data_IF_504829530088
#
_entry.id   IF_504829530088
#
_cell.length_a   1.000
_cell.length_b   1.000
_cell.length_c   1.000
_cell.angle_alpha   90.00
_cell.angle_beta   90.00
_cell.angle_gamma   90.00
#
_symmetry.space_group_name_H-M   'P 1'
#
loop_
_entity.id
_entity.type
_entity.pdbx_description
1 polymer ?
#
# COMPACT_ATOMS: atom_id res chain seq x y z
N UNK A 1 -15.24 -22.92 -34.60
CA UNK A 1 -13.33 -23.05 -33.93
C UNK A 1 -12.67 -22.03 -34.31
N UNK A 2 -12.82 -21.46 -32.77
CA UNK A 2 -12.32 -19.97 -32.95
C UNK A 2 -11.02 -20.22 -32.38
N UNK A 3 -9.73 -19.91 -33.73
CA UNK A 3 -8.49 -19.23 -33.32
C UNK A 3 -7.97 -18.83 -32.52
N UNK A 4 -7.52 -19.53 -31.20
CA UNK A 4 -7.29 -18.55 -29.61
C UNK A 4 -5.98 -18.16 -30.31
N UNK A 5 -5.91 -17.29 -31.05
CA UNK A 5 -5.09 -15.88 -30.89
C UNK A 5 -3.80 -15.63 -29.83
N UNK A 6 -2.73 -16.55 -30.04
CA UNK A 6 -1.51 -16.33 -29.25
C UNK A 6 -1.41 -15.05 -28.78
N UNK A 7 -1.35 -14.22 -27.17
CA UNK A 7 -1.48 -13.51 -27.21
C UNK A 7 -0.06 -12.29 -27.14
N UNK A 8 -0.37 -11.33 -27.89
CA UNK A 8 0.87 -10.60 -28.52
C UNK A 8 1.69 -10.22 -27.54
N UNK A 9 2.82 -9.97 -27.66
CA UNK A 9 3.98 -9.58 -26.71
C UNK A 9 3.80 -7.94 -25.94
N UNK A 10 2.34 -7.38 -26.07
CA UNK A 10 2.34 -6.50 -25.80
C UNK A 10 0.96 -6.56 -24.41
N UNK A 11 0.30 -7.81 -24.70
CA UNK A 11 -0.63 -8.21 -24.05
C UNK A 11 -0.24 -8.78 -22.57
N UNK A 12 1.22 -8.56 -22.10
CA UNK A 12 1.04 -9.50 -21.00
C UNK A 12 2.02 -8.28 -20.09
N UNK A 13 2.38 -7.08 -20.97
CA UNK A 13 3.33 -6.41 -19.98
C UNK A 13 3.25 -5.51 -18.71
N UNK A 14 1.54 -5.87 -18.06
CA UNK A 14 1.10 -5.40 -17.15
C UNK A 14 1.77 -6.69 -16.27
N UNK A 15 2.33 -7.75 -16.45
CA UNK A 15 2.81 -8.28 -15.61
C UNK A 15 4.31 -8.43 -15.33
N UNK A 16 4.77 -7.56 -16.20
CA UNK A 16 6.23 -7.11 -16.14
C UNK A 16 6.21 -5.88 -14.52
N UNK A 17 5.48 -4.99 -14.85
CA UNK A 17 5.02 -4.33 -13.95
C UNK A 17 4.80 -4.11 -13.04
N UNK A 18 3.83 -5.49 -12.66
CA UNK A 18 3.38 -6.37 -11.07
C UNK A 18 4.77 -6.82 -11.02
N UNK A 19 5.65 -7.18 -11.43
CA UNK A 19 6.82 -8.18 -10.95
C UNK A 19 7.59 -6.69 -10.46
N UNK A 20 7.92 -5.70 -10.72
CA UNK A 20 8.53 -4.68 -11.35
C UNK A 20 8.20 -4.00 -9.40
N UNK A 21 6.66 -4.00 -9.29
CA UNK A 21 5.91 -3.48 -8.16
C UNK A 21 6.67 -4.71 -7.21
N UNK A 22 6.55 -5.85 -7.11
CA UNK A 22 6.68 -6.91 -6.15
C UNK A 22 8.34 -6.61 -5.84
N UNK A 23 9.16 -6.52 -6.58
CA UNK A 23 10.65 -6.27 -6.62
C UNK A 23 10.95 -5.09 -5.94
N UNK A 24 9.65 -3.55 -5.73
CA UNK A 24 9.87 -2.79 -5.14
C UNK A 24 9.97 -2.93 -3.67
N UNK A 25 8.54 -3.95 -3.40
CA UNK A 25 7.99 -3.62 -2.39
C UNK A 25 9.32 -4.82 -1.05
N UNK A 26 10.13 -5.68 -2.06
CA UNK A 26 10.98 -6.50 -1.52
C UNK A 26 11.86 -5.92 -0.48
N UNK A 27 12.13 -4.66 -0.85
CA UNK A 27 13.23 -3.45 -0.09
C UNK A 27 12.48 -3.19 0.94
N UNK A 28 11.39 -3.01 0.84
CA UNK A 28 10.41 -2.70 2.01
C UNK A 28 10.69 -3.74 3.08
N UNK A 29 10.46 -4.62 2.60
CA UNK A 29 9.84 -6.19 3.72
C UNK A 29 11.16 -7.05 3.58
N UNK A 30 12.31 -6.88 3.36
CA UNK A 30 13.37 -7.59 3.31
C UNK A 30 13.78 -7.21 5.28
N UNK A 31 13.92 -5.93 5.44
CA UNK A 31 13.88 -4.94 7.06
C UNK A 31 13.63 -5.70 7.56
N UNK A 32 12.74 -6.14 8.11
CA UNK A 32 11.85 -6.56 9.55
C UNK A 32 12.81 -7.43 9.96
N UNK A 33 12.99 -8.60 9.16
CA UNK A 33 13.15 -10.03 9.64
C UNK A 33 15.17 -9.71 9.65
N UNK A 34 15.48 -8.71 9.56
CA UNK A 34 16.94 -8.73 9.44
C UNK A 34 17.49 -7.29 10.63
N UNK A 35 16.27 -7.27 11.27
CA UNK A 35 16.45 -5.67 11.99
C UNK A 35 17.50 -6.10 13.43
N UNK A 36 16.78 -7.44 14.14
CA UNK A 36 17.41 -7.64 14.90
C UNK A 36 19.43 -8.05 14.67
N UNK A 37 19.43 -8.34 13.82
CA UNK A 37 20.78 -9.09 13.31
C UNK A 37 21.52 -7.04 12.97
N UNK A 38 21.09 -6.48 12.39
CA UNK A 38 21.12 -5.35 12.24
C UNK A 38 21.17 -4.04 13.14
N UNK A 39 21.05 -4.42 14.48
CA UNK A 39 20.93 -3.68 15.27
C UNK A 39 22.11 -4.84 16.18
N UNK A 40 22.47 -5.69 16.35
CA UNK A 40 23.69 -5.92 17.14
C UNK A 40 24.95 -5.83 16.80
N UNK A 41 25.04 -5.64 15.33
CA UNK A 41 26.24 -5.66 14.50
C UNK A 41 26.56 -4.07 14.25
N UNK A 42 25.35 -3.28 13.94
CA UNK A 42 25.53 -1.63 14.01
C UNK A 42 25.46 -0.92 15.54
N UNK A 43 24.94 -1.96 16.29
CA UNK A 43 24.77 -0.89 17.80
C UNK A 43 23.79 -0.21 17.71
N UNK A 44 22.66 -0.33 16.94
CA UNK A 44 21.33 0.55 17.01
C UNK A 44 20.61 0.65 18.12
N UNK A 45 20.43 1.78 18.59
CA UNK A 45 18.99 1.94 19.60
C UNK A 45 17.82 1.42 18.84
N UNK A 46 16.56 0.30 19.52
CA UNK A 46 15.04 0.43 19.26
C UNK A 46 14.77 1.69 18.14
N UNK A 47 15.02 3.03 18.72
CA UNK A 47 14.35 3.69 18.03
C UNK A 47 15.05 4.19 16.93
N UNK A 48 16.24 4.26 16.72
CA UNK A 48 17.03 3.81 15.26
C UNK A 48 16.48 2.78 14.53
N UNK A 49 16.35 1.66 15.39
CA UNK A 49 15.95 1.20 14.39
C UNK A 49 14.28 0.80 13.81
N UNK A 50 13.49 2.07 14.44
CA UNK A 50 12.02 1.90 14.39
C UNK A 50 12.06 2.98 13.17
N UNK A 51 13.21 4.11 13.18
CA UNK A 51 13.37 5.24 12.31
C UNK A 51 13.97 4.59 10.90
N UNK A 52 14.58 3.39 11.26
CA UNK A 52 14.65 2.94 10.17
C UNK A 52 13.73 1.93 9.11
N UNK A 53 12.91 1.59 10.03
CA UNK A 53 11.61 0.74 9.48
C UNK A 53 11.25 1.59 8.74
N UNK A 54 10.68 3.00 8.82
CA UNK A 54 10.38 4.01 8.16
C UNK A 54 10.48 4.86 7.19
N UNK A 55 12.14 4.81 7.49
CA UNK A 55 12.66 6.27 6.71
C UNK A 55 12.91 5.98 4.98
N UNK A 56 12.11 4.77 4.62
CA UNK A 56 11.90 3.95 3.27
C UNK A 56 10.51 4.91 2.63
N UNK A 57 9.59 5.38 3.52
CA UNK A 57 8.56 6.13 3.31
C UNK A 57 8.56 7.63 3.09
N UNK A 58 9.66 8.34 3.63
CA UNK A 58 9.90 9.51 3.68
C UNK A 58 10.28 10.08 2.05
N UNK A 59 10.54 9.44 1.42
CA UNK A 59 10.39 9.87 0.05
C UNK A 59 8.98 10.38 -0.54
N UNK A 60 8.04 9.08 0.09
CA UNK A 60 7.00 8.97 -0.67
C UNK A 60 6.26 10.10 0.15
N UNK A 61 6.47 10.45 1.19
CA UNK A 61 5.98 11.09 1.87
C UNK A 61 6.35 13.08 1.64
N UNK A 62 7.37 12.72 1.13
CA UNK A 62 7.52 14.05 0.68
C UNK A 62 7.35 14.43 -0.53
N UNK A 63 7.41 13.58 -1.53
CA UNK A 63 7.20 14.03 -2.98
C UNK A 63 6.25 12.94 -4.00
N UNK A 64 5.02 12.75 -3.28
CA UNK A 64 3.80 11.37 -3.67
C UNK A 64 3.53 12.40 -5.30
N UNK A 65 3.16 13.98 -4.87
CA UNK A 65 2.58 14.90 -5.36
C UNK A 65 3.82 14.82 -6.90
N UNK A 66 4.51 15.05 -6.46
CA UNK A 66 6.56 15.61 -7.17
C UNK A 66 6.26 14.82 -7.92
N UNK A 67 6.48 13.43 -7.70
CA UNK A 67 6.63 11.54 -8.23
C UNK A 67 5.35 12.12 -10.14
N UNK A 68 4.32 12.24 -9.26
CA UNK A 68 3.03 12.49 -10.12
C UNK A 68 3.62 13.40 -11.33
N UNK A 69 3.64 14.40 -11.09
CA UNK A 69 4.16 15.98 -12.19
C UNK A 69 5.50 15.14 -13.03
N UNK A 70 5.98 14.38 -12.23
CA UNK A 70 7.17 14.01 -12.91
C UNK A 70 6.98 12.84 -14.05
N UNK A 71 6.13 11.71 -13.45
CA UNK A 71 5.48 11.00 -14.44
C UNK A 71 4.94 11.60 -15.72
N UNK A 72 4.03 12.56 -15.35
CA UNK A 72 3.65 13.15 -16.92
C UNK A 72 4.35 14.14 -17.48
N UNK A 73 5.84 14.82 -16.91
CA UNK A 73 6.79 15.43 -17.50
C UNK A 73 7.70 14.07 -18.20
N UNK A 74 8.26 13.42 -17.70
CA UNK A 74 9.31 12.50 -18.24
C UNK A 74 8.60 11.51 -19.04
N UNK A 75 7.46 10.84 -18.75
CA UNK A 75 7.00 9.43 -18.73
C UNK A 75 6.98 8.57 -17.69
N UNK A 76 6.08 7.79 -17.65
CA UNK A 76 5.85 6.38 -16.59
C UNK A 76 6.79 5.78 -16.48
N UNK A 77 6.68 5.34 -17.66
CA UNK A 77 8.21 4.29 -18.04
C UNK A 77 9.83 4.47 -17.63
N UNK A 78 10.19 5.50 -17.67
CA UNK A 78 11.24 5.98 -17.54
C UNK A 78 11.02 6.36 -16.13
N UNK A 79 10.22 6.66 -15.38
CA UNK A 79 9.66 6.73 -13.88
C UNK A 79 10.16 5.13 -13.18
N UNK A 80 9.24 4.63 -13.77
CA UNK A 80 9.50 2.93 -13.32
C UNK A 80 11.02 2.60 -13.41
N UNK A 81 11.75 2.66 -14.46
CA UNK A 81 12.78 2.15 -14.85
C UNK A 81 13.94 2.90 -13.93
N UNK A 82 13.82 4.11 -13.69
CA UNK A 82 14.71 4.88 -12.36
C UNK A 82 14.28 4.11 -11.20
N UNK A 83 13.28 4.02 -10.85
CA UNK A 83 12.91 3.80 -9.72
C UNK A 83 13.55 2.31 -9.73
N UNK A 84 14.05 1.41 -10.47
CA UNK A 84 14.69 0.67 -10.26
C UNK A 84 15.80 0.48 -9.69
N UNK A 85 16.29 1.44 -11.01
CA UNK A 85 18.00 1.86 -10.66
C UNK A 85 18.41 2.39 -9.21
N UNK A 86 17.17 3.29 -8.44
CA UNK A 86 17.83 3.61 -7.35
C UNK A 86 17.55 2.99 -6.33
N UNK A 87 16.56 1.41 -6.40
CA UNK A 87 16.36 0.60 -5.72
C UNK A 87 17.27 -0.20 -5.34
N UNK A 88 18.34 -0.47 -6.53
CA UNK A 88 19.56 -1.13 -6.45
C UNK A 88 20.50 -0.26 -6.03
N UNK A 89 20.60 0.77 -6.22
CA UNK A 89 21.73 1.64 -6.07
C UNK A 89 21.69 2.13 -4.28
N UNK A 90 20.33 1.97 -3.89
CA UNK A 90 20.21 2.08 -2.29
C UNK A 90 20.54 0.98 -1.84
N UNK A 91 19.93 -0.12 -2.50
CA UNK A 91 20.26 -1.77 -1.83
C UNK A 91 21.52 -2.12 -1.63
N UNK A 92 22.61 -1.60 -2.89
CA UNK A 92 24.07 -1.75 -3.41
C UNK A 92 24.75 -0.68 -1.86
N UNK A 93 24.78 0.50 -1.61
CA UNK A 93 25.31 1.27 -0.95
C UNK A 93 25.33 0.98 0.90
N UNK A 94 23.54 0.45 0.77
CA UNK A 94 23.41 0.03 2.27
C UNK A 94 23.76 -1.63 2.58
N UNK A 95 24.24 -2.23 1.48
CA UNK A 95 25.16 -3.25 1.50
C UNK A 95 26.91 -3.28 2.36
N UNK A 96 26.88 -1.96 2.25
CA UNK A 96 28.55 -1.52 2.48
C UNK A 96 28.34 -0.40 3.81
N UNK A 97 27.34 -0.34 4.28
CA UNK A 97 27.28 0.69 5.38
C UNK A 97 27.94 -0.23 6.66
N UNK A 98 28.20 0.91 7.28
CA UNK A 98 29.67 0.69 8.65
C UNK A 98 29.11 0.99 10.25
N UNK A 99 27.48 2.11 9.55
CA UNK A 99 26.88 2.32 10.79
C UNK A 99 25.46 2.44 10.46
N UNK A 100 24.35 2.98 11.12
CA UNK A 100 23.58 3.23 11.43
C UNK A 100 22.79 4.48 10.27
N UNK A 101 23.59 5.76 10.35
CA UNK A 101 23.39 6.73 9.43
C UNK A 101 23.70 6.96 8.19
N UNK A 102 24.83 5.93 7.60
CA UNK A 102 24.81 5.84 5.90
C UNK A 102 23.43 4.56 5.56
N UNK A 103 23.28 3.45 6.25
CA UNK A 103 22.47 2.36 6.16
C UNK A 103 20.81 3.37 6.16
N UNK A 104 20.82 4.14 7.09
CA UNK A 104 19.23 5.06 6.81
C UNK A 104 19.64 6.18 5.37
N UNK A 105 20.55 6.78 4.62
CA UNK A 105 20.68 7.48 3.72
C UNK A 105 20.92 6.71 2.77
N UNK A 106 20.81 5.30 2.97
CA UNK A 106 20.54 4.33 1.53
C UNK A 106 19.04 3.98 1.47
N UNK A 107 18.84 3.84 2.81
CA UNK A 107 17.05 3.37 3.05
C UNK A 107 16.30 4.70 2.06
N UNK A 108 16.43 5.83 2.73
CA UNK A 108 16.04 7.43 1.77
C UNK A 108 15.94 7.27 0.05
N UNK A 109 17.48 6.42 -0.44
CA UNK A 109 17.25 6.36 -1.73
C UNK A 109 16.43 5.37 -1.92
N UNK A 110 16.54 4.24 -1.30
CA UNK A 110 15.55 3.04 -1.49
C UNK A 110 13.83 3.62 -1.91
N UNK A 111 14.08 4.58 -0.85
CA UNK A 111 12.30 5.11 -0.55
C UNK A 111 11.77 5.76 -1.63
N UNK A 112 12.81 7.16 -2.29
CA UNK A 112 13.10 7.32 -3.68
C UNK A 112 12.47 6.57 -4.83
N UNK A 113 13.13 5.84 -5.07
CA UNK A 113 13.09 4.60 -6.04
C UNK A 113 11.78 3.80 -6.00
N UNK A 114 11.00 3.49 -4.49
CA UNK A 114 10.26 2.72 -4.47
C UNK A 114 8.89 3.52 -4.69
N UNK A 115 8.83 5.07 -4.41
CA UNK A 115 7.82 5.42 -4.84
C UNK A 115 7.88 6.16 -6.82
N UNK A 116 8.92 6.24 -6.95
CA UNK A 116 8.70 6.31 -8.58
C UNK A 116 8.08 4.89 -9.04
N UNK A 117 8.10 4.26 -8.44
CA UNK A 117 7.46 2.17 -9.00
C UNK A 117 5.85 2.46 -8.56
N UNK A 118 5.69 2.63 -7.20
CA UNK A 118 4.52 2.77 -6.92
C UNK A 118 3.42 3.27 -7.34
N UNK A 119 4.13 4.96 -8.10
CA UNK A 119 3.09 5.83 -8.54
C UNK A 119 2.72 5.39 -10.00
N UNK A 120 3.66 5.25 -10.33
CA UNK A 120 3.66 4.89 -12.22
C UNK A 120 3.26 3.73 -13.01
N UNK A 121 2.92 2.32 -11.80
CA UNK A 121 2.99 1.46 -11.46
C UNK A 121 1.11 1.00 -12.23
N UNK A 122 -0.07 1.64 -11.56
CA UNK A 122 -1.25 1.90 -12.13
C UNK A 122 -1.53 2.30 -13.85
N UNK A 123 -0.67 3.30 -13.79
CA UNK A 123 -1.24 4.39 -14.77
C UNK A 123 -0.09 3.02 -16.38
N UNK A 124 0.56 2.78 -16.09
CA UNK A 124 1.49 1.72 -16.85
C UNK A 124 0.11 0.54 -16.99
N UNK A 125 -0.06 -0.56 -16.03
CA UNK A 125 -0.89 -1.37 -16.52
C UNK A 125 -2.13 -0.98 -17.15
N UNK A 126 -2.42 0.20 -17.17
CA UNK A 126 -4.05 1.06 -17.61
C UNK A 126 -3.61 1.05 -18.80
N UNK A 127 -2.14 1.35 -19.47
CA UNK A 127 -1.93 1.77 -21.02
C UNK A 127 -2.09 0.44 -21.33
N UNK A 128 -0.98 -0.79 -21.13
CA UNK A 128 -0.73 -1.42 -21.49
C UNK A 128 -1.68 -2.70 -21.53
N UNK A 129 -2.45 -2.72 -20.64
CA UNK A 129 -3.50 -4.20 -20.52
C UNK A 129 -4.98 -3.72 -21.22
N UNK A 130 -5.36 -4.63 -22.06
CA UNK A 130 -6.58 -4.46 -22.97
C UNK A 130 -7.72 -4.91 -21.80
N UNK A 131 -8.92 -4.00 -22.30
CA UNK A 131 -9.86 -3.85 -21.25
C UNK A 131 -10.62 -5.18 -20.80
N UNK A 132 -10.54 -6.37 -21.53
CA UNK A 132 -10.75 -7.46 -20.70
C UNK A 132 -9.86 -8.13 -20.15
N UNK A 133 -8.73 -7.52 -19.42
CA UNK A 133 -7.91 -8.25 -18.36
C UNK A 133 -7.89 -7.26 -17.49
N UNK A 134 -8.12 -5.73 -17.73
CA UNK A 134 -7.81 -4.75 -16.76
C UNK A 134 -8.22 -4.82 -15.51
N UNK A 135 -9.25 -5.16 -15.64
CA UNK A 135 -9.71 -5.82 -13.44
C UNK A 135 -8.46 -6.65 -13.13
N UNK A 136 -8.23 -7.80 -13.64
CA UNK A 136 -7.15 -8.46 -13.74
C UNK A 136 -5.95 -7.99 -12.92
N UNK A 137 -5.33 -6.90 -14.31
CA UNK A 137 -3.85 -6.32 -13.84
C UNK A 137 -4.17 -5.91 -12.75
N UNK A 138 -5.24 -4.69 -12.37
CA UNK A 138 -5.30 -3.74 -11.49
C UNK A 138 -5.41 -4.84 -9.94
N UNK A 139 -6.68 -5.86 -9.88
CA UNK A 139 -6.71 -6.66 -8.99
C UNK A 139 -5.01 -7.13 -8.65
N UNK A 140 -4.19 -7.48 -9.40
CA UNK A 140 -2.54 -8.21 -9.00
C UNK A 140 -1.77 -7.43 -8.77
N UNK A 141 -2.16 -5.98 -9.21
CA UNK A 141 -1.36 -4.52 -8.45
C UNK A 141 -2.00 -4.31 -7.15
N UNK A 142 -2.77 -4.30 -6.67
CA UNK A 142 -3.62 -4.00 -5.42
C UNK A 142 -2.70 -5.28 -4.48
N UNK A 143 -2.50 -6.33 -4.80
CA UNK A 143 -1.95 -7.16 -4.40
C UNK A 143 -0.86 -8.08 -4.01
N UNK A 144 0.20 -6.56 -5.09
CA UNK A 144 1.75 -6.79 -4.78
C UNK A 144 2.13 -6.76 -3.41
N UNK A 145 1.96 -5.80 -2.83
CA UNK A 145 2.13 -4.86 -1.18
C UNK A 145 2.57 -6.48 -0.45
N UNK A 146 1.50 -7.13 -0.17
CA UNK A 146 0.92 -8.41 -0.04
C UNK A 146 2.02 -9.62 -0.27
N UNK A 147 2.07 -9.50 -1.64
CA UNK A 147 2.79 -10.62 -1.93
C UNK A 147 4.59 -9.98 -1.67
N UNK A 148 4.61 -9.26 -1.89
CA UNK A 148 5.79 -8.49 -1.54
C UNK A 148 6.13 -8.57 0.57
N UNK A 149 5.57 -8.36 0.91
CA UNK A 149 5.21 -8.70 2.43
C UNK A 149 5.81 -10.05 2.65
N UNK A 150 4.79 -11.04 2.19
CA UNK A 150 4.22 -12.52 2.73
C UNK A 150 6.39 -13.12 2.11
N UNK A 151 6.70 -12.95 0.68
CA UNK A 151 7.97 -13.49 0.64
C UNK A 151 9.25 -12.65 0.62
N UNK A 152 8.92 -11.19 0.99
CA UNK A 152 10.00 -10.08 1.66
C UNK A 152 10.50 -10.71 3.17
N UNK A 153 9.53 -10.94 4.07
CA UNK A 153 9.86 -11.42 5.09
C UNK A 153 10.02 -13.11 5.13
N UNK A 154 9.89 -13.99 4.67
CA UNK A 154 10.04 -15.44 4.55
C UNK A 154 11.09 -15.51 3.57
N UNK A 155 11.44 -14.76 2.63
CA UNK A 155 12.91 -15.01 2.54
C UNK A 155 13.89 -14.47 3.14
N UNK A 156 13.65 -13.41 3.76
CA UNK A 156 14.98 -12.56 5.06
C UNK A 156 15.28 -13.83 6.05
N UNK A 157 13.80 -14.41 6.16
CA UNK A 157 13.75 -15.00 7.45
C UNK A 157 15.07 -16.58 7.38
N UNK A 158 15.01 -16.60 6.27
CA UNK A 158 15.66 -17.86 5.56
C UNK A 158 17.05 -18.01 5.05
N UNK A 159 17.09 -16.95 4.24
CA UNK A 159 18.51 -16.71 4.12
C UNK A 159 19.54 -15.90 4.76
N UNK A 160 18.88 -15.03 6.05
CA UNK A 160 19.56 -14.50 7.34
C UNK A 160 20.28 -15.87 8.29
N UNK A 161 19.79 -17.35 7.83
CA UNK A 161 20.22 -18.41 9.09
C UNK A 161 21.37 -18.80 8.43
N UNK A 162 21.50 -18.88 6.67
CA UNK A 162 23.17 -19.22 6.01
C UNK A 162 23.97 -18.22 5.39
N UNK A 163 23.91 -16.41 5.00
CA UNK A 163 24.11 -15.63 4.46
C UNK A 163 23.81 -14.56 5.43
N UNK A 164 25.17 -13.78 5.65
CA UNK A 164 25.16 -12.33 6.67
C UNK A 164 24.04 -11.07 6.05
N UNK A 165 23.46 -10.27 6.45
CA UNK A 165 22.57 -9.26 5.77
C UNK A 165 23.39 -8.46 5.11
N UNK A 166 24.59 -8.22 4.94
CA UNK A 166 25.49 -8.00 3.92
C UNK A 166 24.77 -8.56 2.23
N UNK A 167 25.48 -9.57 2.60
CA UNK A 167 25.19 -10.56 0.80
C UNK A 167 23.39 -10.38 1.15
N UNK A 168 22.24 -10.38 1.51
CA UNK A 168 20.99 -10.14 0.94
C UNK A 168 20.81 -8.59 0.89
N UNK A 169 21.57 -7.89 1.26
CA UNK A 169 21.16 -6.79 0.59
C UNK A 169 21.58 -6.76 -0.95
N UNK A 170 22.89 -7.21 -1.04
CA UNK A 170 23.55 -7.07 -2.50
C UNK A 170 22.30 -7.99 -3.45
N UNK A 171 22.05 -9.42 -2.58
CA UNK A 171 21.04 -9.87 -3.48
C UNK A 171 19.42 -9.06 -3.57
N UNK A 172 19.22 -9.25 -2.65
CA UNK A 172 17.80 -7.64 -3.22
C UNK A 172 18.16 -6.80 -4.03
N UNK A 173 19.57 -6.02 -4.02
CA UNK A 173 20.02 -5.14 -5.19
C UNK A 173 20.09 -5.56 -6.40
N UNK A 174 20.42 -6.80 -6.54
CA UNK A 174 20.11 -7.93 -7.87
C UNK A 174 18.66 -8.23 -8.44
N UNK A 175 17.86 -8.29 -7.56
CA UNK A 175 16.57 -8.81 -7.67
C UNK A 175 15.83 -7.13 -8.31
N UNK A 176 16.05 -6.10 -7.30
CA UNK A 176 15.58 -4.60 -8.04
C UNK A 176 16.07 -4.38 -9.58
N UNK A 177 16.50 -4.68 -9.76
CA UNK A 177 17.26 -4.34 -11.46
C UNK A 177 16.52 -5.90 -11.97
N UNK A 178 16.43 -6.79 -12.21
CA UNK A 178 15.99 -8.36 -12.44
C UNK A 178 14.98 -7.46 -13.54
N UNK A 179 14.06 -7.02 -12.89
CA UNK A 179 13.14 -6.16 -14.48
C UNK A 179 13.27 -5.42 -15.24
N UNK A 180 14.50 -4.53 -15.34
CA UNK A 180 14.66 -3.37 -15.62
C UNK A 180 14.48 -3.62 -17.24
N UNK A 181 15.73 -4.83 -17.83
CA UNK A 181 15.77 -4.66 -19.07
C UNK A 181 13.87 -5.66 -19.54
N UNK A 182 13.42 -6.32 -18.99
CA UNK A 182 12.01 -6.56 -19.53
C UNK A 182 10.85 -5.35 -19.65
N UNK A 183 11.40 -4.70 -18.76
CA UNK A 183 10.50 -3.42 -18.87
C UNK A 183 10.79 -2.74 -20.09
N UNK A 184 12.26 -2.49 -20.03
CA UNK A 184 12.87 -1.42 -21.21
C UNK A 184 12.64 -2.08 -22.59
N UNK A 185 12.17 -3.68 -22.82
CA UNK A 185 11.90 -4.64 -24.02
C UNK A 185 10.56 -4.50 -24.16
N UNK A 186 9.81 -4.40 -23.14
CA UNK A 186 8.21 -5.00 -23.58
C UNK A 186 7.35 -3.86 -22.80
N UNK A 187 7.60 -3.20 -22.06
CA UNK A 187 6.68 -1.84 -21.83
C UNK A 187 6.42 -1.13 -22.92
N UNK A 188 5.36 -0.69 -23.22
CA UNK A 188 5.37 0.55 -24.23
C UNK A 188 6.28 1.83 -23.81
N UNK A 189 6.43 2.30 -24.51
CA UNK A 189 7.49 3.73 -24.71
C UNK A 189 6.43 5.06 -24.11
N UNK A 190 7.31 5.56 -23.41
CA UNK A 190 5.95 7.17 -23.32
C UNK A 190 5.71 8.01 -24.95
N UNK A 191 4.76 7.96 -24.66
CA UNK A 191 4.23 9.19 -25.67
C UNK A 191 4.22 10.52 -25.20
N UNK A 192 4.64 11.42 -26.03
CA UNK A 192 5.22 12.90 -25.58
C UNK A 192 3.68 13.14 -25.21
N UNK A 193 3.61 14.02 -24.15
CA UNK A 193 2.36 14.17 -23.37
C UNK A 193 2.53 15.77 -23.86
N UNK A 194 2.09 16.19 -24.57
CA UNK A 194 1.92 17.98 -24.83
C UNK A 194 0.96 18.70 -23.73
N UNK A 195 0.47 18.79 -22.66
CA UNK A 195 0.10 19.32 -21.74
C UNK A 195 0.85 20.26 -21.10
N UNK A 196 0.81 21.68 -21.25
CA UNK A 196 1.53 22.45 -20.59
C UNK A 196 1.30 22.33 -18.82
N UNK A 197 2.70 22.40 -18.46
CA UNK A 197 2.46 22.51 -16.81
C UNK A 197 1.82 23.69 -16.24
N UNK A 198 1.54 24.56 -16.22
CA UNK A 198 0.33 25.04 -16.12
C UNK A 198 -1.33 24.52 -16.05
N UNK A 199 -1.28 24.02 -16.79
CA UNK A 199 -2.67 22.74 -16.79
C UNK A 199 -2.68 21.78 -15.90
N UNK A 200 -1.45 21.28 -15.56
CA UNK A 200 -0.96 20.08 -14.46
C UNK A 200 -1.67 20.38 -13.03
N UNK A 201 -0.28 21.39 -12.67
CA UNK A 201 -0.54 22.48 -11.58
C UNK A 201 -2.10 22.92 -11.30
N UNK A 202 -2.52 23.18 -11.64
CA UNK A 202 -4.18 24.15 -11.70
C UNK A 202 -5.14 22.82 -11.02
N UNK A 203 -5.25 21.39 -11.92
CA UNK A 203 -5.79 20.53 -11.53
C UNK A 203 -4.98 19.80 -10.01
N UNK A 204 -3.86 19.81 -9.89
CA UNK A 204 -2.88 19.32 -8.75
C UNK A 204 -3.48 20.32 -7.27
N UNK A 205 -3.64 21.52 -7.62
CA UNK A 205 -3.82 23.02 -6.78
C UNK A 205 -5.79 22.21 -6.39
N UNK A 206 -6.55 22.30 -7.36
CA UNK A 206 -7.71 21.49 -7.18
C UNK A 206 -8.03 20.17 -6.35
N UNK A 207 -7.07 19.31 -6.69
CA UNK A 207 -7.60 18.33 -6.36
C UNK A 207 -6.90 18.54 -4.49
N UNK A 208 -6.08 18.79 -4.44
CA UNK A 208 -5.24 19.52 -2.76
C UNK A 208 -6.45 20.25 -2.26
N UNK A 209 -7.17 20.91 -2.70
CA UNK A 209 -8.39 21.90 -2.11
C UNK A 209 -9.64 21.31 -1.98
N UNK A 210 -9.47 19.90 -2.67
CA UNK A 210 -10.97 18.89 -2.65
C UNK A 210 -10.54 17.91 -1.02
N UNK A 211 -12.00 18.17 -0.14
CA UNK A 211 -11.58 17.35 1.36
C UNK A 211 -11.70 15.71 0.78
N UNK A 212 -12.13 15.04 -0.11
CA UNK A 212 -12.53 14.08 -0.59
C UNK A 212 -11.40 13.49 -0.45
N UNK A 213 -9.79 13.27 -1.04
CA UNK A 213 -8.80 13.20 -1.28
C UNK A 213 -8.37 12.95 0.47
N UNK A 214 -8.31 13.72 0.49
CA UNK A 214 -7.64 13.89 2.48
C UNK A 214 -8.22 13.04 3.19
N UNK A 215 -9.81 12.86 3.23
CA UNK A 215 -10.52 11.98 3.97
C UNK A 215 -10.14 10.62 3.61
N UNK A 216 -10.04 10.10 2.54
CA UNK A 216 -9.60 8.99 1.94
C UNK A 216 -7.30 9.08 3.02
N UNK A 217 -7.27 9.47 2.44
CA UNK A 217 -5.81 9.80 2.77
C UNK A 217 -5.45 9.45 3.98
N UNK A 218 -6.51 10.42 5.30
CA UNK A 218 -6.08 10.58 6.64
C UNK A 218 -7.19 9.17 7.16
N UNK A 219 -7.74 8.41 6.50
CA UNK A 219 -8.48 6.97 6.70
C UNK A 219 -7.23 5.91 6.66
N UNK A 220 -6.68 6.34 5.66
CA UNK A 220 -5.41 5.05 5.20
C UNK A 220 -4.35 5.48 5.88
N UNK A 221 -3.86 6.52 6.29
CA UNK A 221 -2.88 6.89 7.53
C UNK A 221 -2.98 6.15 8.53
N UNK A 222 -3.99 6.39 9.43
CA UNK A 222 -5.07 5.76 10.47
C UNK A 222 -4.37 3.71 10.58
N UNK A 223 -4.97 3.66 9.37
CA UNK A 223 -4.14 1.82 8.91
C UNK A 223 -2.86 1.76 8.99
N UNK A 224 -2.37 2.17 8.14
CA UNK A 224 -1.11 1.96 7.98
C UNK A 224 0.10 2.36 8.72
N UNK A 225 0.07 3.49 9.48
CA UNK A 225 0.59 3.61 11.00
C UNK A 225 0.29 2.84 11.80
N UNK A 226 -0.76 2.29 12.06
CA UNK A 226 -0.71 0.99 13.24
C UNK A 226 -0.71 -0.42 12.66
N UNK A 227 -0.59 -0.70 11.15
CA UNK A 227 -0.24 -1.91 10.73
C UNK A 227 1.59 -1.66 11.14
N UNK A 228 2.06 -1.00 10.57
CA UNK A 228 3.44 -0.74 10.86
C UNK A 228 3.51 -0.77 11.81
N UNK A 229 3.18 -0.13 12.57
CA UNK A 229 3.87 -0.19 14.06
C UNK A 229 3.81 -1.62 14.79
N UNK A 230 2.35 -2.63 14.44
CA UNK A 230 2.74 -4.34 14.78
C UNK A 230 3.58 -4.84 14.03
N UNK A 231 3.33 -4.80 12.52
CA UNK A 231 3.61 -5.90 11.71
C UNK A 231 5.35 -5.50 11.42
N UNK A 232 5.40 -4.36 11.62
CA UNK A 232 6.89 -4.00 11.24
C UNK A 232 7.62 -4.50 12.44
N UNK A 233 7.56 -4.65 13.53
CA UNK A 233 8.44 -5.06 14.71
C UNK A 233 7.86 -6.11 15.33
N UNK A 234 7.13 -6.86 14.46
CA UNK A 234 6.72 -8.20 14.64
C UNK A 234 7.66 -9.66 15.01
N UNK A 235 8.80 -9.57 13.62
CA UNK A 235 9.60 -10.32 14.31
C UNK A 235 10.79 -10.41 15.70
N UNK A 236 10.71 -8.98 15.76
CA UNK A 236 11.65 -8.81 17.53
C UNK A 236 11.05 -8.61 18.51
N UNK A 237 9.56 -8.66 18.26
CA UNK A 237 8.42 -8.98 19.58
C UNK A 237 8.33 -10.80 19.81
N UNK A 238 8.74 -11.34 18.13
CA UNK A 238 8.85 -12.63 18.44
C UNK A 238 10.08 -12.85 19.55
N UNK A 239 10.85 -12.49 18.77
CA UNK A 239 12.65 -12.51 19.05
C UNK A 239 12.71 -12.45 20.60
N UNK A 240 12.15 -11.44 21.61
CA UNK A 240 11.61 -11.30 22.67
C UNK A 240 11.15 -11.79 23.38
N UNK A 241 10.15 -12.23 22.97
CA UNK A 241 9.30 -13.60 23.50
C UNK A 241 10.05 -14.80 23.81
N UNK A 242 11.27 -15.02 22.94
CA UNK A 242 11.93 -15.76 23.45
C UNK A 242 11.95 -17.16 22.12
N UNK A 243 11.64 -16.44 20.91
CA UNK A 243 11.32 -17.66 19.72
C UNK A 243 13.01 -17.15 19.05
N UNK A 244 13.69 -18.71 18.76
CA UNK A 244 14.52 -18.56 17.87
C UNK A 244 14.69 -19.27 16.68
N UNK A 245 15.83 -19.07 15.64
CA UNK A 245 15.80 -19.62 14.39
C UNK A 245 14.90 -18.61 13.46
N UNK A 246 14.39 -19.02 12.05
CA UNK A 246 13.42 -18.30 11.27
C UNK A 246 12.46 -18.19 11.82
N UNK A 247 11.60 -18.81 12.74
CA UNK A 247 10.18 -18.59 13.27
C UNK A 247 9.83 -17.41 13.29
N UNK A 248 10.40 -16.40 14.13
CA UNK A 248 9.74 -15.02 13.94
C UNK A 248 9.85 -14.47 12.55
N UNK A 249 10.47 -14.82 11.48
CA UNK A 249 10.25 -14.38 10.55
C UNK A 249 9.07 -14.65 9.77
N UNK A 250 9.28 -16.31 10.01
CA UNK A 250 8.08 -17.07 8.87
C UNK A 250 6.53 -16.76 9.48
N UNK A 251 6.79 -16.68 10.97
CA UNK A 251 5.44 -16.33 11.51
C UNK A 251 4.53 -14.93 11.09
N UNK A 252 5.96 -14.40 11.34
CA UNK A 252 5.64 -12.57 10.54
C UNK A 252 5.17 -12.47 9.18
N UNK A 253 5.92 -13.65 7.61
CA UNK A 253 5.41 -13.76 6.92
C UNK A 253 3.88 -13.99 6.93
N UNK A 254 3.38 -14.65 7.50
CA UNK A 254 2.40 -15.55 7.58
C UNK A 254 1.37 -14.08 7.86
N UNK A 255 1.53 -13.82 9.10
CA UNK A 255 0.59 -12.66 9.35
C UNK A 255 0.05 -11.49 8.18
N UNK A 256 1.52 -11.07 7.60
CA UNK A 256 1.34 -9.63 6.07
C UNK A 256 1.13 -10.64 4.71
N UNK A 257 1.38 -11.83 4.93
CA UNK A 257 0.49 -12.26 3.55
C UNK A 257 -1.46 -12.76 3.57
N UNK A 258 -1.34 -12.89 5.07
CA UNK A 258 -2.88 -12.89 5.07
C UNK A 258 -3.81 -12.09 4.99
N UNK A 259 -3.01 -10.25 5.23
CA UNK A 259 -3.61 -9.54 5.08
C UNK A 259 -3.99 -9.37 3.37
N UNK A 260 -3.38 -9.90 2.50
CA UNK A 260 -3.71 -9.95 0.84
C UNK A 260 -4.58 -10.74 0.64
N UNK A 261 -5.26 -11.39 1.46
CA UNK A 261 -6.42 -12.73 1.71
C UNK A 261 -7.68 -11.88 2.05
N UNK A 262 -7.29 -10.95 3.22
CA UNK A 262 -8.00 -9.79 3.74
C UNK A 262 -9.09 -9.36 2.24
N UNK A 263 -7.36 -8.16 1.59
CA UNK A 263 -8.34 -7.58 0.92
C UNK A 263 -8.56 -8.03 -0.13
N UNK A 264 -8.54 -9.05 -0.90
CA UNK A 264 -8.87 -10.11 -2.16
C UNK A 264 -10.55 -10.17 -1.69
N UNK A 265 -10.70 -10.93 -0.51
CA UNK A 265 -11.94 -11.05 0.27
C UNK A 265 -12.67 -9.75 0.10
N UNK A 266 -12.51 -8.76 0.90
CA UNK A 266 -12.97 -7.41 0.49
C UNK A 266 -13.01 -7.09 -0.84
N UNK A 267 -12.69 -6.75 -1.75
CA UNK A 267 -12.85 -6.96 -3.11
C UNK A 267 -14.19 -7.39 -4.10
N UNK A 268 -14.13 -8.48 -3.56
CA UNK A 268 -15.57 -9.99 -3.88
C UNK A 268 -16.31 -8.91 -3.16
N UNK A 269 -16.49 -8.88 -1.72
CA UNK A 269 -17.72 -8.16 -0.93
C UNK A 269 -18.32 -6.62 -1.71
N UNK A 270 -17.26 -5.83 -2.01
CA UNK A 270 -17.23 -4.31 -2.27
C UNK A 270 -18.00 -4.87 -3.84
N UNK A 271 -17.50 -5.56 -4.80
CA UNK A 271 -18.36 -6.30 -6.28
C UNK A 271 -19.91 -6.40 -5.78
N UNK A 272 -20.30 -6.98 -4.95
CA UNK A 272 -21.11 -7.66 -3.97
C UNK A 272 -22.38 -6.48 -3.79
N UNK A 273 -21.76 -5.46 -3.84
CA UNK A 273 -22.37 -4.05 -3.11
C UNK A 273 -22.51 -3.54 -1.58
N UNK A 274 -21.64 -3.97 -0.92
CA UNK A 274 -21.47 -3.77 0.53
C UNK A 274 -20.93 -2.33 0.53
N UNK A 275 -21.40 -1.40 1.27
CA UNK A 275 -20.85 -0.31 1.42
C UNK A 275 -19.89 -0.06 2.19
N UNK A 276 -18.68 1.24 1.90
CA UNK A 276 -18.20 1.71 2.35
C UNK A 276 -17.61 1.36 3.83
N UNK A 277 -18.65 2.34 4.64
CA UNK A 277 -18.54 2.20 5.79
C UNK A 277 -19.13 0.88 6.94
N UNK A 278 -19.73 0.26 6.25
CA UNK A 278 -20.18 -1.37 6.63
C UNK A 278 -18.94 -2.27 6.20
N UNK A 279 -18.01 -1.83 5.60
CA UNK A 279 -16.51 -2.86 5.30
C UNK A 279 -15.09 -1.96 6.26
N UNK A 280 -15.12 -0.61 6.69
CA UNK A 280 -14.34 0.33 7.09
C UNK A 280 -14.62 0.40 8.40
N UNK A 281 -15.62 0.41 9.24
CA UNK A 281 -15.82 0.22 10.41
C UNK A 281 -15.72 -0.89 11.14
N UNK A 282 -16.39 -1.62 11.04
CA UNK A 282 -15.78 -3.05 11.44
C UNK A 282 -14.74 -3.55 11.47
N UNK A 283 -14.17 -3.00 10.15
CA UNK A 283 -12.66 -3.59 10.31
C UNK A 283 -11.84 -2.67 11.23
N UNK A 284 -11.82 -1.46 11.61
CA UNK A 284 -11.46 -0.85 12.28
C UNK A 284 -11.23 -1.11 13.71
N UNK A 285 -12.89 -1.12 13.82
CA UNK A 285 -13.05 -1.83 15.32
C UNK A 285 -12.26 -3.78 16.07
N UNK A 286 -12.52 -4.41 14.40
CA UNK A 286 -12.19 -5.54 14.98
C UNK A 286 -10.64 -5.36 14.80
N UNK A 287 -9.71 -4.87 14.27
CA UNK A 287 -8.33 -4.48 14.37
C UNK A 287 -8.09 -4.26 15.58
N UNK A 288 -8.55 -3.17 16.13
CA UNK A 288 -8.86 -2.56 17.72
C UNK A 288 -8.65 -3.29 18.27
N UNK A 289 -9.73 -3.90 18.79
CA UNK A 289 -10.30 -5.38 19.44
C UNK A 289 -9.12 -6.25 19.79
N UNK A 290 -8.68 -6.69 18.64
CA UNK A 290 -7.45 -8.03 18.26
C UNK A 290 -6.26 -7.33 18.73
N UNK A 291 -5.75 -6.87 18.36
CA UNK A 291 -4.64 -5.47 19.11
C UNK A 291 -4.43 -5.71 20.50
N UNK A 292 -5.55 -4.99 21.25
CA UNK A 292 -5.70 -4.97 22.06
C UNK A 292 -5.48 -6.40 23.02
N UNK A 293 -5.94 -7.20 22.58
CA UNK A 293 -5.78 -8.82 23.08
C UNK A 293 -4.59 -9.31 22.65
N UNK A 294 -3.66 -8.93 21.87
CA UNK A 294 -2.43 -9.28 21.16
C UNK A 294 -1.44 -8.52 22.85
N UNK A 295 -1.85 -7.08 22.78
CA UNK A 295 -0.46 -6.41 23.82
C UNK A 295 -1.02 -6.40 25.14
N UNK A 296 -2.19 -6.15 25.59
CA UNK A 296 -2.58 -5.90 26.53
C UNK A 296 -2.93 -7.27 27.64
N UNK A 297 -2.88 -8.18 27.02
CA UNK A 297 -2.76 -9.97 27.72
C UNK A 297 -1.50 -10.47 28.25
N UNK A 298 -1.37 -11.31 29.13
CA UNK A 298 -0.58 -12.02 29.96
C UNK A 298 -0.13 -13.16 28.94
N UNK A 299 0.06 -13.13 27.38
CA UNK A 299 -0.21 -14.66 27.20
C UNK A 299 1.19 -15.98 27.71
N UNK A 300 1.95 -15.40 28.33
CA UNK A 300 3.18 -16.39 29.16
C UNK A 300 2.54 -17.22 30.56
N UNK A 301 1.34 -16.62 30.75
CA UNK A 301 0.93 -17.51 31.71
C UNK A 301 0.13 -18.22 31.47
N UNK A 302 -0.49 -18.11 30.10
CA UNK A 302 -1.75 -18.82 29.63
C UNK A 302 -0.88 -20.68 28.77
N UNK A 303 -1.87 -21.66 28.59
CA UNK A 303 -1.32 -22.85 28.40
C UNK A 303 -1.66 -22.58 26.46
N UNK A 304 -0.86 -22.65 25.83
CA UNK A 304 -0.71 -22.55 24.71
C UNK A 304 -0.81 -20.41 24.09
N UNK A 305 -0.41 -19.94 25.30
CA UNK A 305 -0.48 -18.38 25.26
C UNK A 305 0.15 -17.77 23.70
N UNK A 306 0.66 -18.59 23.56
CA UNK A 306 1.89 -18.04 22.09
C UNK A 306 1.23 -17.82 20.87
N UNK A 307 0.47 -19.37 20.76
CA UNK A 307 -0.48 -19.40 19.84
C UNK A 307 -1.81 -18.74 19.58
N UNK A 308 -2.31 -18.40 20.71
CA UNK A 308 -3.45 -17.50 20.86
C UNK A 308 -3.14 -15.90 20.27
N UNK A 309 -1.99 -15.78 21.08
CA UNK A 309 -1.59 -13.98 20.34
C UNK A 309 -0.84 -14.30 19.18
N UNK A 310 -0.83 -15.27 18.14
CA UNK A 310 -0.45 -15.71 16.71
C UNK A 310 -1.55 -15.61 16.03
N UNK A 311 -2.65 -15.82 16.51
CA UNK A 311 -4.20 -16.00 16.21
C UNK A 311 -4.77 -14.60 16.10
N UNK A 312 -4.68 -13.81 17.28
CA UNK A 312 -4.95 -12.34 17.53
C UNK A 312 -4.51 -11.47 16.38
N UNK A 313 -2.85 -11.68 16.31
CA UNK A 313 -1.92 -10.62 15.09
C UNK A 313 -2.31 -11.00 13.94
N UNK A 314 -2.36 -11.99 13.61
CA UNK A 314 -2.87 -12.90 12.43
C UNK A 314 -4.19 -12.23 11.72
N UNK A 315 -5.48 -12.40 13.20
CA UNK A 315 -6.91 -12.13 12.47
C UNK A 315 -6.72 -10.55 12.74
N UNK A 316 -6.24 -9.46 13.16
CA UNK A 316 -5.84 -8.01 12.57
C UNK A 316 -4.91 -7.64 11.54
N UNK A 317 -4.30 -8.39 11.20
CA UNK A 317 -3.56 -8.23 9.82
C UNK A 317 -4.75 -8.56 8.64
N UNK A 318 -5.37 -9.84 8.72
CA UNK A 318 -6.22 -10.60 7.99
C UNK A 318 -7.43 -9.68 7.59
N UNK A 319 -8.09 -8.92 8.79
CA UNK A 319 -9.33 -7.95 8.88
C UNK A 319 -8.59 -6.78 8.48
N UNK A 320 -7.53 -5.60 8.48
CA UNK A 320 -6.91 -5.33 8.22
C UNK A 320 -6.39 -4.78 6.46
N UNK A 321 -6.63 -5.57 5.99
CA UNK A 321 -6.76 -5.90 4.28
C UNK A 321 -7.50 -5.34 3.87
N UNK A 322 -8.60 -5.16 4.49
CA UNK A 322 -10.30 -5.15 4.30
C UNK A 322 -10.35 -3.47 3.91
N UNK A 323 -9.25 -2.95 4.57
CA UNK A 323 -8.87 -1.58 4.56
C UNK A 323 -8.82 -0.46 3.35
N UNK A 324 -7.58 -1.23 2.95
CA UNK A 324 -6.45 -0.30 1.78
C UNK A 324 -7.66 -0.70 0.19
N UNK A 325 -8.11 -2.04 0.34
CA UNK A 325 -8.66 -2.54 -0.81
C UNK A 325 -10.02 -1.44 -1.13
N UNK A 326 -10.65 -0.93 0.18
CA UNK A 326 -11.85 -0.55 -0.24
C UNK A 326 -11.26 1.03 -0.30
N UNK A 327 -10.84 1.66 0.67
CA UNK A 327 -9.73 2.76 0.14
C UNK A 327 -9.36 3.44 -0.92
N UNK A 328 -8.63 2.95 -1.83
CA UNK A 328 -8.18 2.51 -3.17
C UNK A 328 -9.43 2.77 -4.09
N UNK A 329 -10.35 1.72 -3.64
CA UNK A 329 -11.83 1.81 -4.63
C UNK A 329 -12.42 3.14 -4.41
N UNK A 330 -12.75 3.99 -3.41
CA UNK A 330 -12.92 4.96 -2.99
C UNK A 330 -12.36 6.21 -3.56
N UNK A 331 -11.17 6.21 -3.53
CA UNK A 331 -10.06 7.24 -4.26
C UNK A 331 -10.52 7.78 -5.42
N UNK A 332 -10.87 6.35 -6.01
CA UNK A 332 -11.47 7.07 -7.55
C UNK A 332 -12.65 7.60 -7.86
N UNK A 333 -13.60 7.35 -6.84
CA UNK A 333 -15.02 8.46 -7.32
C UNK A 333 -15.08 9.47 -6.10
N UNK A 334 -14.07 9.97 -5.08
CA UNK A 334 -13.68 10.92 -4.69
C UNK A 334 -13.11 11.93 -5.57
N UNK A 335 -12.13 11.65 -6.35
CA UNK A 335 -11.68 12.28 -7.34
C UNK A 335 -12.38 13.49 -7.76
N UNK A 336 -12.21 14.89 -7.87
CA UNK A 336 -12.89 16.16 -8.30
C UNK A 336 -13.06 16.16 -9.36
N UNK A 337 -14.19 16.34 -9.90
CA UNK A 337 -14.41 16.89 -11.78
C UNK A 337 -13.33 16.87 -12.77
N UNK A 338 -12.80 17.76 -12.36
CA UNK A 338 -12.08 19.26 -12.73
C UNK A 338 -10.13 18.79 -12.09
N UNK A 339 -10.00 17.71 -11.22
CA UNK A 339 -9.42 17.47 -10.62
C UNK A 339 -8.37 16.60 -11.30
N UNK A 340 -6.99 16.11 -10.82
CA UNK A 340 -6.53 14.80 -11.73
C UNK A 340 -6.29 13.82 -10.30
N UNK A 341 -7.08 12.44 -11.09
CA UNK A 341 -6.52 11.36 -10.72
C UNK A 341 -5.12 10.43 -10.49
N UNK A 342 -4.22 11.12 -11.20
CA UNK A 342 -2.61 10.62 -10.37
C UNK A 342 -2.68 12.05 -9.22
N UNK A 343 -3.29 13.23 -9.41
CA UNK A 343 -2.82 13.57 -8.00
C UNK A 343 -3.37 13.24 -6.77
N UNK A 344 -5.01 12.84 -7.38
CA UNK A 344 -5.59 11.94 -5.26
C UNK A 344 -4.77 11.30 -5.62
N UNK A 345 -4.17 10.16 -6.21
CA UNK A 345 -3.30 8.92 -5.96
C UNK A 345 -2.13 9.42 -5.13
N UNK A 346 -1.77 10.25 -6.15
CA UNK A 346 -0.28 10.40 -5.00
C UNK A 346 -0.36 11.48 -4.15
N UNK A 347 -1.54 12.54 -3.41
CA UNK A 347 -1.55 12.52 -2.41
C UNK A 347 -2.39 11.67 -1.35
N UNK A 348 -2.94 10.47 -1.43
CA UNK A 348 -3.16 9.74 -0.64
C UNK A 348 -1.93 9.09 -0.79
N UNK A 349 -1.07 8.95 -1.21
CA UNK A 349 0.33 7.97 -1.11
C UNK A 349 1.02 8.87 -0.19
N UNK A 350 0.91 10.46 -0.46
CA UNK A 350 1.52 10.82 0.58
C UNK A 350 1.38 10.41 1.83
N UNK A 351 -0.35 10.77 1.98
CA UNK A 351 -0.69 11.20 3.82
C UNK A 351 -0.77 9.39 4.34
N UNK A 352 -0.47 8.12 3.43
CA UNK A 352 -0.20 7.04 3.86
C UNK A 352 1.51 6.53 3.83
N UNK A 353 2.21 7.64 3.06
CA UNK A 353 3.39 6.78 3.41
C UNK A 353 3.95 7.54 4.91
N UNK A 354 3.10 8.85 5.15
CA UNK A 354 3.03 9.39 6.78
C UNK A 354 2.70 8.59 8.09
N UNK A 355 1.73 7.92 7.59
CA UNK A 355 1.36 6.85 8.80
C UNK A 355 2.16 5.62 8.22
N UNK A 356 2.70 5.14 7.04
CA UNK A 356 3.76 4.25 7.79
C UNK A 356 5.20 4.77 8.16
N UNK A 357 5.39 5.87 7.97
CA UNK A 357 6.74 6.18 8.55
C UNK A 357 6.76 6.54 10.52
N UNK A 358 5.61 7.21 10.50
CA UNK A 358 5.49 7.25 11.89
C UNK A 358 5.30 6.10 12.84
N UNK A 359 4.63 4.98 12.31
CA UNK A 359 4.10 4.05 12.90
C UNK A 359 5.34 3.15 13.70
N UNK A 360 6.80 2.86 12.59
CA UNK A 360 7.19 2.52 13.80
C UNK A 360 8.25 2.91 14.77
N UNK A 361 8.13 4.49 14.32
CA UNK A 361 9.02 5.33 15.53
C UNK A 361 7.88 5.45 16.73
N UNK A 362 6.85 5.46 16.13
CA UNK A 362 6.03 5.82 17.33
C UNK A 362 6.06 4.64 18.06
N UNK A 363 5.84 3.32 18.01
CA UNK A 363 5.87 2.04 18.68
C UNK A 363 7.19 2.00 19.78
N UNK A 364 8.35 2.58 18.47
CA UNK A 364 9.40 1.88 18.92
C UNK A 364 10.22 3.05 20.72
N UNK A 365 9.67 3.94 20.10
CA UNK A 365 9.51 5.48 21.46
C UNK A 365 8.67 4.75 22.45
N UNK A 366 7.53 4.34 22.32
CA UNK A 366 6.60 3.81 22.96
C UNK A 366 7.06 2.82 24.18
N UNK A 367 7.69 1.63 23.22
CA UNK A 367 8.14 0.48 23.82
C UNK A 367 9.53 0.98 24.96
N UNK A 368 10.46 1.81 24.57
CA UNK A 368 11.49 2.72 25.64
C UNK A 368 10.47 2.89 26.68
N UNK A 369 9.77 3.91 26.55
CA UNK A 369 9.54 4.56 27.80
C UNK A 369 8.64 3.48 28.44
N UNK A 370 8.09 2.53 27.94
CA UNK A 370 7.05 1.61 28.66
C UNK A 370 7.66 0.38 29.18
N UNK A 371 8.91 0.14 28.65
CA UNK A 371 9.93 -0.87 28.89
C UNK A 371 9.66 -2.28 28.42
N UNK A 372 8.97 -2.10 27.50
CA UNK A 372 8.21 -3.13 26.83
C UNK A 372 7.33 -2.75 25.58
N UNK A 373 6.68 -3.69 24.34
CA UNK A 373 5.37 -3.90 23.78
C UNK A 373 4.04 -4.02 24.19
N UNK A 374 4.00 -4.11 25.61
CA UNK A 374 2.85 -4.11 26.17
C UNK A 374 1.75 -3.16 25.65
N UNK A 375 2.09 -2.05 25.61
CA UNK A 375 1.86 -0.51 25.52
C UNK A 375 1.22 -0.45 23.91
N UNK A 376 1.90 -0.94 23.46
CA UNK A 376 1.18 -0.92 21.56
C UNK A 376 0.26 -0.78 21.10
N UNK A 377 -0.92 -0.98 21.82
CA UNK A 377 -2.40 -1.07 21.76
C UNK A 377 -3.29 0.11 22.07
N UNK A 378 -2.06 1.04 22.40
CA UNK A 378 -2.73 2.87 22.73
C UNK A 378 -2.60 3.09 21.28
N UNK A 379 -1.60 2.75 20.58
CA UNK A 379 -1.39 3.57 18.92
C UNK A 379 -2.54 2.69 18.51
N UNK A 380 -2.43 1.38 18.17
CA UNK A 380 -3.70 0.70 17.67
C UNK A 380 -5.22 1.45 18.00
N UNK A 381 -5.72 1.15 18.87
CA UNK A 381 -6.60 1.47 19.25
C UNK A 381 -7.00 3.24 19.15
N UNK A 382 -6.31 4.00 19.41
CA UNK A 382 -6.43 5.63 18.87
C UNK A 382 -6.42 5.46 17.29
N UNK A 383 -5.84 4.86 16.75
CA UNK A 383 -5.74 5.04 15.19
C UNK A 383 -7.13 4.18 14.60
N UNK A 384 -7.34 2.94 15.73
CA UNK A 384 -8.98 2.56 14.64
C UNK A 384 -9.75 3.28 14.96
N UNK A 385 -9.44 4.27 16.13
CA UNK A 385 -11.29 5.12 16.28
C UNK A 385 -10.81 6.35 15.81
N UNK A 386 -9.97 7.25 15.32
CA UNK A 386 -10.11 7.74 14.21
C UNK A 386 -10.13 7.52 13.21
N UNK A 387 -9.53 6.05 12.96
CA UNK A 387 -10.30 5.61 11.56
C UNK A 387 -11.43 5.55 10.95
N UNK A 388 -12.16 5.00 11.88
CA UNK A 388 -13.68 4.55 12.52
C UNK A 388 -14.67 6.06 12.33
N UNK A 389 -13.63 6.94 12.98
CA UNK A 389 -14.51 8.37 12.87
C UNK A 389 -14.50 8.88 11.17
N UNK A 390 -13.34 9.01 10.71
CA UNK A 390 -13.05 9.52 9.36
C UNK A 390 -13.66 8.78 8.24
N UNK A 391 -14.35 7.42 8.56
CA UNK A 391 -14.73 6.72 7.75
C UNK A 391 -16.67 6.91 7.74
N UNK A 392 -17.03 7.18 8.87
CA UNK A 392 -18.63 8.07 8.97
C UNK A 392 -18.67 9.38 8.08
N UNK A 393 -17.48 10.02 7.87
CA UNK A 393 -17.42 11.31 6.65
C UNK A 393 -17.00 10.77 5.75
N UNK A 394 -17.01 9.37 5.21
CA UNK A 394 -16.93 9.04 3.53
C UNK A 394 -18.64 8.98 2.48
N UNK A 395 -18.66 9.74 1.67
CA UNK A 395 -19.85 9.93 1.71
C UNK A 395 -20.41 8.70 1.13
N UNK A 396 -21.34 7.74 0.81
CA UNK A 396 -22.17 6.65 0.48
C UNK A 396 -22.67 7.27 -0.59
N UNK A 397 -22.05 7.81 -1.85
CA UNK A 397 -22.23 7.37 -3.21
C UNK A 397 -23.00 6.38 -3.55
N UNK A 398 -23.81 5.29 -3.40
CA UNK A 398 -24.10 4.64 -3.53
C UNK A 398 -23.67 3.78 -5.65
N UNK A 399 -23.20 2.96 -5.76
CA UNK A 399 -22.64 2.34 -6.57
C UNK A 399 -24.04 2.08 -7.78
N UNK A 400 -24.28 2.74 -9.04
CA UNK A 400 -25.15 2.61 -9.56
C UNK A 400 -25.55 1.03 -9.82
N UNK A 401 -26.59 1.44 -9.38
CA UNK A 401 -27.48 -0.33 -10.13
C UNK A 401 -27.24 -0.92 -11.05
N UNK A 402 -26.59 -2.02 -11.17
CA UNK A 402 -25.85 -2.86 -12.20
C UNK A 402 -27.19 -2.89 -13.42
N UNK A 403 -28.37 -2.58 -13.07
CA UNK A 403 -29.48 -2.51 -13.65
C UNK A 403 -30.30 -1.01 -14.82
N UNK A 404 -29.43 0.06 -14.91
CA UNK A 404 -29.26 0.65 -15.85
C UNK A 404 -30.61 1.93 -15.24
N UNK A 405 -31.15 1.50 -13.91
CA UNK A 405 -32.55 2.98 -13.74
C UNK A 405 -31.99 3.74 -13.56
N UNK A 406 -31.27 5.44 -14.09
CA UNK A 406 -31.82 6.41 -13.87
C UNK A 406 -32.91 6.42 -12.93
N UNK A 407 -32.61 7.70 -11.95
CA UNK A 407 -34.21 7.91 -11.22
C UNK A 407 -34.61 8.79 -11.87
N UNK A 408 -35.64 8.37 -12.95
CA UNK A 408 -36.56 9.50 -13.69
C UNK A 408 -37.28 10.59 -12.75
N UNK A 409 -36.44 11.79 -13.35
CA UNK A 409 -37.44 13.18 -12.63
C UNK A 409 -38.87 13.01 -12.72
N UNK A 410 -39.33 13.03 -11.18
CA UNK A 410 -40.39 12.96 -10.85
C UNK A 410 -40.87 14.00 -10.59
N UNK A 411 -41.24 15.32 -11.45
CA UNK A 411 -42.28 16.58 -11.17
C UNK A 411 -42.41 17.38 -12.12
N UNK A 412 -43.42 16.73 -12.88
CA UNK A 412 -43.63 18.26 -13.91
C UNK A 412 -45.07 17.94 -14.78
N UNK A 413 -46.17 17.73 -14.06
CA UNK A 413 -47.28 17.83 -14.38
C UNK A 413 -48.01 19.02 -15.24
N UNK A 414 -48.28 19.47 -16.46
CA UNK A 414 -48.72 20.20 -17.21
C UNK A 414 -49.53 19.43 -17.57
N UNK A 415 -50.96 20.15 -18.02
CA UNK A 415 -52.22 19.99 -18.06
C UNK A 415 -52.40 19.86 -19.87
N UNK A 416 -53.14 18.97 -20.64
CA UNK A 416 -53.29 18.65 -21.66
C UNK A 416 -54.26 19.72 -21.94
N UNK A 417 -54.11 20.84 -23.12
CA UNK A 417 -55.13 21.66 -23.80
C UNK A 417 -54.83 20.86 -25.14
N UNK A 418 -56.97 20.79 -25.68
CA UNK A 418 -57.12 20.26 -26.48
C UNK A 418 -56.48 21.30 -27.72
N UNK A 419 -56.64 19.93 -28.82
CA UNK A 419 -56.98 20.54 -29.93
C UNK A 419 -57.97 20.44 -30.80
N UNK A 420 -58.77 21.11 -31.09
CA UNK A 420 -59.81 21.49 -31.98
C UNK A 420 -59.31 21.40 -33.78
N UNK A 421 -59.76 21.01 -34.50
CA UNK A 421 -60.42 20.45 -35.82
C UNK A 421 -59.42 22.02 -36.72
N UNK A 422 -59.14 22.28 -37.87
CA UNK A 422 -59.77 22.08 -39.23
C UNK A 422 -58.53 21.56 -39.98
N UNK A 423 -59.77 20.87 -40.91
CA UNK A 423 -59.73 20.60 -42.22
C UNK A 423 -59.31 21.53 -43.40
N UNK A 424 -59.27 21.42 -44.50
CA UNK A 424 -59.38 21.43 -46.21
C UNK A 424 -58.11 22.96 -46.50
N UNK A 425 -57.55 22.64 -47.43
CA UNK A 425 -57.67 22.17 -48.39
C UNK A 425 -56.34 21.43 -49.05
#
# INVERSE_FOLDING_TARGET
MALQTRPTRTEKSWIIVVLAGVSAGLQVWKLPSALPLLRDDLSMTLLQAGTLLGIVQVAGMLGGLAVSLLAELIGERRCLATGLILLCLGSATGAVAWSAAPLMASRAVEGAGFILVAVTGPGLIHRSTPPRRLTAAIGFWGAYQGISTFVGLIASALVLQVLPWRAWWWATAALALAPLPLVLARVPRDKARGHGVGTAVTRIARTIRAPGPWTVGLTFACYTLQWMAVVGFLPTIYRDNGMTGSWPGILSAVVGGVNALGSITTAKLLQRGLSVRALLIPAFTLMATTSLLTFAVDWQTLPAGTMLQFGCVTTFSLIGGAIPATLLRTAVDLTPKDGSAPATMGLIQQVFNTGSFAGPAIAAWLATRTGGWQSTWWITCTCAALGSMLSLCLSERRCCDPRGRSPVQGRGLIPAKRASRMRST
#
